data_IF_159132007520
#
_entry.id   IF_159132007520
#
_cell.length_a   1.000
_cell.length_b   1.000
_cell.length_c   1.000
_cell.angle_alpha   90.00
_cell.angle_beta   90.00
_cell.angle_gamma   90.00
#
_symmetry.space_group_name_H-M   'P 1'
#
loop_
_entity.id
_entity.type
_entity.pdbx_description
1 polymer ?
#
# COMPACT_ATOMS: atom_id res chain seq x y z
N UNK A 1 12.01 21.99 2.10
CA UNK A 1 13.37 21.50 2.88
C UNK A 1 13.68 20.71 1.71
N UNK A 2 15.16 21.13 0.90
CA UNK A 2 15.72 20.81 -0.41
C UNK A 2 17.13 19.86 0.40
N UNK A 3 17.32 18.84 0.42
CA UNK A 3 18.58 17.89 1.02
C UNK A 3 19.21 17.40 -0.84
N UNK A 4 20.80 17.85 -0.58
CA UNK A 4 21.70 17.09 -2.04
C UNK A 4 22.05 16.29 -1.86
N UNK A 5 22.18 15.17 -0.76
CA UNK A 5 22.71 14.05 -0.41
C UNK A 5 21.26 13.13 0.26
N UNK A 6 22.10 12.21 1.28
CA UNK A 6 21.39 11.25 1.84
C UNK A 6 20.25 11.73 3.19
N UNK A 7 19.58 11.52 3.31
CA UNK A 7 18.35 12.45 4.06
C UNK A 7 17.89 11.08 4.96
N UNK A 8 18.11 10.66 6.52
CA UNK A 8 17.40 10.24 7.47
C UNK A 8 16.62 10.29 8.28
N UNK A 9 15.64 10.21 8.64
CA UNK A 9 14.80 10.58 9.93
C UNK A 9 14.52 9.17 10.47
N UNK A 10 14.99 9.41 12.18
CA UNK A 10 14.63 8.43 12.59
C UNK A 10 13.46 9.23 14.35
N UNK A 11 12.41 7.91 14.44
CA UNK A 11 11.90 8.46 15.18
C UNK A 11 11.22 7.44 16.17
N UNK A 12 11.58 8.02 17.17
CA UNK A 12 11.21 6.85 18.91
C UNK A 12 9.68 6.93 18.91
N UNK A 13 8.78 7.55 18.25
CA UNK A 13 7.36 7.61 18.77
C UNK A 13 6.70 7.70 17.19
N UNK A 14 5.72 8.09 17.06
CA UNK A 14 4.35 8.73 15.87
C UNK A 14 5.28 9.64 14.54
N UNK A 15 5.39 9.09 13.57
CA UNK A 15 4.84 10.15 12.67
C UNK A 15 3.79 10.80 12.40
N UNK A 16 2.65 11.61 11.90
CA UNK A 16 1.45 11.94 11.50
C UNK A 16 1.84 12.98 10.79
N UNK A 17 0.96 12.93 9.57
CA UNK A 17 1.36 13.69 8.36
C UNK A 17 0.27 13.89 7.49
N UNK A 18 -0.19 14.92 7.24
CA UNK A 18 -1.72 15.70 6.90
C UNK A 18 -1.73 16.97 5.51
N UNK A 19 -2.49 16.40 4.60
CA UNK A 19 -1.86 17.55 3.48
C UNK A 19 -4.02 17.90 3.26
N UNK A 20 -3.83 18.97 3.36
CA UNK A 20 -5.49 19.21 2.90
C UNK A 20 -5.62 19.02 1.25
N UNK A 21 -5.11 19.00 0.43
CA UNK A 21 -5.26 19.56 -1.28
C UNK A 21 -4.69 18.36 -1.76
N UNK A 22 -3.49 17.71 -1.63
CA UNK A 22 -2.67 16.87 -1.91
C UNK A 22 -1.35 16.24 -0.97
N UNK A 23 -0.73 15.16 -1.49
CA UNK A 23 0.37 14.85 -1.27
C UNK A 23 1.30 13.80 -2.48
N UNK A 24 1.97 14.62 -2.98
CA UNK A 24 2.88 13.58 -4.42
C UNK A 24 4.24 12.97 -3.79
N UNK A 25 4.77 11.77 -3.93
CA UNK A 25 6.05 11.66 -3.62
C UNK A 25 6.64 10.61 -4.93
N UNK A 26 7.32 11.41 -5.25
CA UNK A 26 8.28 10.67 -6.59
C UNK A 26 9.89 9.54 -6.24
N UNK A 27 9.71 8.52 -6.64
CA UNK A 27 10.70 7.66 -6.31
C UNK A 27 11.62 7.76 -7.49
N UNK A 28 12.42 8.24 -7.82
CA UNK A 28 13.79 7.95 -9.00
C UNK A 28 13.80 6.09 -8.98
N UNK A 29 14.08 5.72 -8.01
CA UNK A 29 14.61 4.25 -7.75
C UNK A 29 13.58 3.62 -6.94
N UNK A 30 13.77 2.73 -5.97
CA UNK A 30 13.33 1.66 -5.19
C UNK A 30 11.68 2.64 -3.63
N UNK A 31 11.19 2.13 -3.91
CA UNK A 31 10.37 2.76 -2.42
C UNK A 31 10.02 1.55 -2.39
N UNK A 32 10.40 1.11 -0.67
CA UNK A 32 9.92 0.12 0.29
C UNK A 32 9.35 0.71 1.32
N UNK A 33 8.21 0.25 1.64
CA UNK A 33 7.09 0.34 2.59
C UNK A 33 7.76 -0.76 4.06
N UNK A 34 7.69 -0.95 4.95
CA UNK A 34 7.98 -2.25 5.73
C UNK A 34 7.26 -1.65 6.99
N UNK A 35 6.44 -2.52 7.44
CA UNK A 35 5.61 -2.66 8.71
C UNK A 35 5.43 -3.85 9.38
N UNK A 36 5.73 -3.72 10.43
CA UNK A 36 5.77 -4.61 11.36
C UNK A 36 3.75 -5.44 11.35
N UNK A 37 3.02 -5.24 12.15
CA UNK A 37 1.91 -5.21 11.93
C UNK A 37 0.72 -4.74 11.48
N UNK A 38 0.98 -3.82 10.30
CA UNK A 38 -0.24 -3.76 9.52
C UNK A 38 0.25 -2.55 8.35
N UNK A 39 -0.01 -2.61 7.09
CA UNK A 39 0.28 -1.54 5.87
C UNK A 39 -1.88 -1.28 5.51
N UNK A 40 -1.98 -0.02 5.40
CA UNK A 40 -3.46 0.04 5.35
C UNK A 40 -3.65 1.39 3.97
N UNK A 41 -3.74 1.10 2.86
CA UNK A 41 -4.26 2.16 2.18
C UNK A 41 -5.70 2.47 1.94
N UNK A 42 -6.48 3.08 1.91
CA UNK A 42 -7.45 3.61 2.21
C UNK A 42 -8.06 4.89 1.49
N UNK A 43 -8.91 4.59 0.52
CA UNK A 43 -9.90 5.51 0.19
C UNK A 43 -11.06 5.63 0.02
N UNK A 44 -11.62 6.42 0.81
CA UNK A 44 -13.44 6.49 0.88
C UNK A 44 -13.69 4.79 1.27
N UNK A 45 -14.45 4.37 0.30
CA UNK A 45 -15.45 3.08 0.48
C UNK A 45 -14.13 1.63 0.13
N UNK A 46 -12.89 2.19 -0.56
CA UNK A 46 -11.97 1.06 -1.25
C UNK A 46 -10.71 1.16 0.09
N UNK A 47 -10.55 0.03 0.10
CA UNK A 47 -9.19 -0.80 1.35
C UNK A 47 -8.52 -1.48 0.48
N UNK A 48 -7.21 -1.48 0.85
CA UNK A 48 -6.19 -1.80 0.44
C UNK A 48 -5.42 -2.46 2.19
N UNK A 49 -5.46 -3.62 2.57
CA UNK A 49 -5.05 -4.06 4.09
C UNK A 49 -4.09 -5.52 3.96
N UNK A 50 -2.66 -5.15 4.58
CA UNK A 50 -1.61 -5.90 4.31
C UNK A 50 -1.83 -5.99 6.04
N UNK A 51 -1.46 -7.61 6.63
CA UNK A 51 -1.84 -7.82 7.91
C UNK A 51 -0.42 -8.82 7.81
N UNK A 52 0.27 -8.71 9.28
CA UNK A 52 1.31 -9.55 9.56
C UNK A 52 1.34 -10.94 9.22
N UNK A 53 0.25 -11.45 9.43
CA UNK A 53 -0.51 -12.99 9.09
C UNK A 53 -0.33 -13.53 7.48
N UNK A 54 -0.03 -12.71 6.84
CA UNK A 54 -0.17 -12.66 5.74
C UNK A 54 -1.56 -12.52 5.04
N UNK A 55 -2.45 -12.31 5.19
CA UNK A 55 -3.32 -11.88 4.80
C UNK A 55 -3.65 -10.91 4.16
N UNK A 56 -3.89 -10.45 2.93
CA UNK A 56 -4.52 -9.26 1.75
C UNK A 56 -5.81 -9.29 1.43
N UNK A 57 -6.11 -8.08 1.88
CA UNK A 57 -7.80 -7.56 1.71
C UNK A 57 -7.49 -6.48 0.89
N UNK A 58 -8.52 -7.07 -0.15
CA UNK A 58 -9.04 -6.04 -1.04
C UNK A 58 -10.55 -5.48 -0.84
N UNK A 59 -10.69 -4.84 -0.48
CA UNK A 59 -12.34 -4.01 -0.49
C UNK A 59 -12.78 -2.79 -1.67
N UNK A 60 -13.62 -2.93 -1.65
CA UNK A 60 -14.24 -1.65 -2.67
C UNK A 60 -15.92 -2.31 -3.15
N UNK A 61 -16.23 -1.21 -4.33
CA UNK A 61 -17.49 -1.21 -4.58
C UNK A 61 -17.62 -2.30 -5.87
N UNK A 62 -16.28 -2.07 -6.82
CA UNK A 62 -15.98 -2.38 -8.12
C UNK A 62 -14.46 -2.71 -7.99
N UNK A 63 -13.93 -3.88 -8.66
CA UNK A 63 -12.74 -4.27 -8.53
C UNK A 63 -12.25 -5.13 -10.57
N UNK A 64 -11.56 -3.23 -11.05
CA UNK A 64 -11.52 -3.78 -12.71
C UNK A 64 -10.23 -4.65 -12.53
N UNK A 65 -9.55 -5.43 -12.87
CA UNK A 65 -7.95 -6.09 -13.27
C UNK A 65 -7.65 -6.06 -14.50
N UNK A 66 -7.17 -4.96 -15.34
CA UNK A 66 -6.59 -5.19 -16.65
C UNK A 66 -5.30 -5.17 -17.00
N UNK A 67 -4.65 -6.98 -17.50
CA UNK A 67 -3.39 -7.61 -17.88
C UNK A 67 -3.95 -8.00 -19.30
N UNK A 68 -2.81 -7.66 -20.02
CA UNK A 68 -2.54 -8.59 -21.50
C UNK A 68 -2.12 -9.49 -21.50
N UNK A 69 -1.73 -10.37 -20.56
CA UNK A 69 -1.47 -11.83 -20.70
C UNK A 69 -2.58 -12.46 -19.60
N UNK A 70 -1.83 -13.17 -18.45
CA UNK A 70 -2.99 -13.93 -17.80
C UNK A 70 -2.56 -13.59 -16.69
N UNK A 71 -4.09 -13.71 -15.64
CA UNK A 71 -3.77 -13.91 -14.38
C UNK A 71 -4.07 -15.40 -13.96
N UNK A 72 -3.11 -15.73 -12.89
CA UNK A 72 -2.99 -16.69 -12.30
C UNK A 72 -3.11 -16.87 -10.81
N UNK A 73 -4.42 -17.75 -10.37
CA UNK A 73 -4.47 -17.73 -9.14
C UNK A 73 -4.46 -19.01 -8.46
N UNK A 74 -3.82 -19.92 -7.78
CA UNK A 74 -3.12 -20.97 -6.89
C UNK A 74 -3.57 -20.86 -5.52
N UNK A 75 -4.83 -21.83 -4.81
CA UNK A 75 -5.19 -21.99 -3.62
C UNK A 75 -5.69 -23.09 -3.41
N UNK A 76 -5.53 -23.92 -2.05
CA UNK A 76 -6.15 -25.35 -1.98
C UNK A 76 -7.77 -25.16 -2.14
N UNK A 77 -8.59 -24.53 -2.31
CA UNK A 77 -10.08 -23.73 -2.44
C UNK A 77 -9.95 -22.38 -2.90
N UNK A 78 -10.61 -21.91 -3.98
CA UNK A 78 -11.42 -20.92 -4.70
C UNK A 78 -12.61 -20.43 -4.13
N UNK A 79 -13.37 -19.63 -3.61
CA UNK A 79 -14.90 -19.96 -3.90
C UNK A 79 -15.01 -18.59 -4.41
N UNK A 80 -16.26 -18.46 -5.55
CA UNK A 80 -16.76 -17.13 -6.63
C UNK A 80 -18.44 -17.65 -6.05
N UNK A 81 -18.95 -16.49 -6.51
CA UNK A 81 -19.91 -16.51 -6.54
C UNK A 81 -20.65 -15.44 -7.16
#
# INVERSE_FOLDING_TARGET
>A
MTVGGIHTLNVGGAIYESAVTASSEVVGGIKTIDAHDEIVFRCGKSELRMLSDGTVRIKGKNLIIEKEENINMTASRIDLN
#
